data_IF_011396288439
#
_entry.id   IF_011396288439
#
_cell.length_a   1.000
_cell.length_b   1.000
_cell.length_c   1.000
_cell.angle_alpha   90.00
_cell.angle_beta   90.00
_cell.angle_gamma   90.00
#
_symmetry.space_group_name_H-M   'P 1'
#
loop_
_entity.id
_entity.type
_entity.pdbx_description
1 polymer ?
#
# COMPACT_ATOMS: atom_id res chain seq x y z
N UNK A 1 -9.92 -6.83 26.71
CA UNK A 1 -8.58 -7.85 26.57
C UNK A 1 -7.07 -7.07 26.98
N UNK A 2 -6.39 -6.64 27.05
CA UNK A 2 -5.30 -5.73 27.57
C UNK A 2 -4.33 -6.17 26.33
N UNK A 3 -4.22 -5.25 24.83
CA UNK A 3 -3.28 -4.68 23.97
C UNK A 3 -2.46 -4.26 23.94
N UNK A 4 -1.47 -5.14 23.30
CA UNK A 4 0.07 -3.91 22.94
C UNK A 4 -0.05 -3.95 21.18
N UNK A 5 -0.40 -2.51 20.80
CA UNK A 5 -0.41 -2.37 19.60
C UNK A 5 0.51 -1.93 18.75
N UNK A 6 1.40 -2.52 17.77
CA UNK A 6 2.10 -2.20 16.70
C UNK A 6 2.05 -1.94 15.30
N UNK A 7 2.07 -0.46 15.45
CA UNK A 7 2.07 0.16 14.22
C UNK A 7 2.44 1.41 13.51
N UNK A 8 3.00 1.93 12.61
CA UNK A 8 3.24 3.28 11.84
C UNK A 8 3.00 4.12 10.94
N UNK A 9 2.23 3.64 9.74
CA UNK A 9 1.88 4.31 8.82
C UNK A 9 0.26 5.03 9.03
N UNK A 10 -0.45 5.62 8.57
CA UNK A 10 -1.85 5.69 8.48
C UNK A 10 -2.43 4.88 7.97
N UNK A 11 -2.48 3.56 7.41
CA UNK A 11 -3.12 2.45 7.73
C UNK A 11 -3.37 1.49 8.91
N UNK A 12 -2.69 1.73 9.49
CA UNK A 12 -2.50 1.40 10.85
C UNK A 12 -3.27 1.82 12.00
N UNK A 13 -4.01 3.01 11.52
CA UNK A 13 -4.92 4.51 12.62
C UNK A 13 -6.38 3.55 13.02
N UNK A 14 -7.03 3.18 11.65
CA UNK A 14 -8.04 2.52 11.71
C UNK A 14 -8.44 1.19 13.07
N UNK A 15 -7.08 0.71 12.71
CA UNK A 15 -7.25 -0.17 13.73
C UNK A 15 -6.90 -0.19 14.97
N UNK A 16 -6.32 0.48 15.39
CA UNK A 16 -6.38 1.76 16.90
C UNK A 16 -7.08 1.50 17.49
N UNK A 17 -7.92 3.14 16.56
CA UNK A 17 -8.79 3.31 17.10
C UNK A 17 -10.01 2.65 17.28
N UNK A 18 -10.19 1.15 16.17
CA UNK A 18 -11.23 0.69 16.48
C UNK A 18 -11.14 -0.36 17.83
N UNK A 19 -9.93 -0.70 18.15
CA UNK A 19 -10.13 -1.84 19.25
C UNK A 19 -10.35 -0.87 20.08
N UNK A 20 -9.59 0.32 20.44
CA UNK A 20 -10.19 1.37 21.80
C UNK A 20 -11.63 1.54 21.92
N UNK A 21 -12.54 2.18 20.86
CA UNK A 21 -14.05 2.01 20.15
C UNK A 21 -14.54 0.69 20.61
N UNK A 22 -13.62 -0.52 20.94
CA UNK A 22 -14.73 -1.97 21.28
C UNK A 22 -14.60 -2.24 22.68
N UNK A 23 -13.69 -0.83 23.28
CA UNK A 23 -13.66 -1.60 25.15
C UNK A 23 -12.34 -1.97 25.28
N UNK A 24 -11.44 -2.57 24.19
CA UNK A 24 -10.04 -3.22 24.61
C UNK A 24 -8.98 -2.13 24.99
N UNK A 25 -8.10 -2.53 26.13
CA UNK A 25 -7.15 -1.90 26.90
C UNK A 25 -6.23 -1.94 26.35
N UNK A 26 -5.79 -0.77 25.10
CA UNK A 26 -4.18 -0.71 25.22
C UNK A 26 -3.51 -0.02 25.70
N UNK A 27 -2.79 -1.16 26.30
CA UNK A 27 -1.66 -1.56 27.23
C UNK A 27 -0.42 -0.10 26.89
N UNK A 28 0.13 0.06 25.47
CA UNK A 28 1.14 0.13 24.94
C UNK A 28 0.64 0.42 23.31
N UNK A 29 1.76 1.18 22.95
CA UNK A 29 1.20 1.80 21.49
C UNK A 29 3.38 1.76 20.67
N UNK A 30 3.39 0.32 20.20
CA UNK A 30 4.62 0.16 19.56
C UNK A 30 4.60 1.03 18.39
N UNK A 31 5.68 2.46 17.92
CA UNK A 31 6.04 3.00 16.61
C UNK A 31 7.07 2.83 16.22
N UNK A 32 7.51 3.36 14.97
CA UNK A 32 8.68 3.96 14.47
C UNK A 32 9.08 5.37 15.15
N UNK A 33 10.18 5.74 15.40
CA UNK A 33 10.75 7.26 15.83
C UNK A 33 10.45 8.29 14.85
N UNK A 34 10.31 9.52 15.55
CA UNK A 34 9.84 9.93 14.59
C UNK A 34 10.88 10.79 13.14
N UNK A 35 10.41 11.08 12.38
CA UNK A 35 11.25 11.24 11.39
C UNK A 35 11.15 12.90 10.37
N UNK A 36 12.01 13.29 9.94
CA UNK A 36 11.39 14.84 9.22
C UNK A 36 10.89 14.13 7.67
N UNK A 37 9.94 15.33 7.93
CA UNK A 37 9.25 15.33 6.79
C UNK A 37 8.86 16.78 6.27
N UNK A 38 8.31 16.74 4.66
CA UNK A 38 8.06 18.26 4.23
C UNK A 38 9.46 18.29 3.80
N UNK A 39 9.09 19.48 3.08
CA UNK A 39 10.50 20.49 2.46
C UNK A 39 11.00 21.31 3.51
N UNK A 40 10.50 21.49 5.11
CA UNK A 40 11.01 22.18 6.24
C UNK A 40 12.21 20.94 6.52
N UNK A 41 11.84 19.67 6.28
CA UNK A 41 12.48 18.66 7.38
C UNK A 41 12.31 18.88 8.70
N UNK A 42 11.49 19.66 9.66
CA UNK A 42 10.92 19.34 10.74
C UNK A 42 10.53 17.84 11.08
N UNK A 43 10.79 17.17 12.34
CA UNK A 43 10.44 16.37 13.17
C UNK A 43 8.94 15.87 12.87
N UNK A 44 8.28 14.88 12.90
CA UNK A 44 6.99 14.71 12.68
C UNK A 44 6.28 13.43 13.04
N UNK A 45 5.44 13.23 14.10
CA UNK A 45 5.26 12.19 14.66
C UNK A 45 4.72 11.19 13.23
N UNK A 46 4.89 9.49 13.73
CA UNK A 46 3.99 8.81 12.72
C UNK A 46 2.11 9.18 13.10
N UNK A 47 1.90 8.59 11.96
CA UNK A 47 0.05 8.48 12.25
C UNK A 47 0.00 7.80 13.09
N UNK A 48 0.65 6.79 13.67
CA UNK A 48 -0.08 6.02 14.31
C UNK A 48 0.54 6.84 16.14
N UNK A 49 1.29 7.28 15.51
CA UNK A 49 2.08 7.99 17.24
C UNK A 49 0.90 9.30 17.56
N UNK A 50 0.49 10.52 16.34
CA UNK A 50 -0.23 11.07 16.50
C UNK A 50 -1.99 11.05 16.88
N UNK A 51 -2.44 9.52 16.18
CA UNK A 51 -3.60 8.54 16.77
C UNK A 51 -3.48 8.31 17.89
N UNK A 52 -1.99 7.83 18.94
CA UNK A 52 -2.32 7.36 20.04
C UNK A 52 -2.08 8.58 21.10
N UNK A 53 -1.61 9.47 20.75
CA UNK A 53 -1.34 10.48 21.55
C UNK A 53 -2.90 11.25 21.88
N UNK A 54 -3.64 11.24 20.80
CA UNK A 54 -5.03 12.00 20.82
C UNK A 54 -5.96 11.42 21.70
N UNK A 55 -5.70 9.81 21.36
CA UNK A 55 -6.25 8.87 22.35
C UNK A 55 -6.05 8.36 23.91
N UNK A 56 -4.80 9.31 24.42
CA UNK A 56 -4.29 9.50 25.92
C UNK A 56 -3.54 8.46 25.93
N UNK A 57 -3.11 7.47 24.86
CA UNK A 57 -2.47 6.28 25.10
C UNK A 57 -0.84 6.01 25.36
N UNK A 58 -0.34 5.24 26.18
CA UNK A 58 1.28 5.08 26.20
C UNK A 58 1.77 4.58 25.02
N UNK A 59 2.74 5.54 24.13
CA UNK A 59 3.27 5.34 23.23
C UNK A 59 5.55 5.19 23.54
N UNK A 60 5.51 4.35 23.17
CA UNK A 60 7.62 3.72 22.83
C UNK A 60 7.75 3.59 21.77
N UNK A 61 9.08 4.28 21.39
CA UNK A 61 9.72 3.56 19.87
C UNK A 61 10.64 1.93 20.09
N UNK A 62 10.31 1.46 21.37
CA UNK A 62 11.49 0.19 20.55
C UNK A 62 10.45 -1.30 21.89
N UNK A 63 10.53 -2.13 21.20
CA UNK A 63 10.09 -3.54 21.53
C UNK A 63 10.31 -3.99 22.77
N UNK A 64 11.67 -3.36 23.68
CA UNK A 64 11.78 -4.01 24.79
C UNK A 64 11.00 -3.41 26.15
N UNK A 65 9.76 -2.70 25.53
CA UNK A 65 9.00 -2.16 26.47
C UNK A 65 7.77 -2.76 26.59
N UNK A 66 7.62 -4.21 25.72
CA UNK A 66 6.93 -5.12 25.96
C UNK A 66 6.80 -6.05 27.13
N UNK A 67 8.17 -6.36 27.72
CA UNK A 67 8.46 -6.92 28.45
C UNK A 67 8.44 -6.16 29.80
N UNK A 68 7.70 -4.86 30.03
CA UNK A 68 7.97 -3.90 31.21
C UNK A 68 5.91 -4.00 31.27
N UNK A 69 4.98 -4.49 30.21
CA UNK A 69 3.82 -4.61 30.23
C UNK A 69 2.79 -5.41 30.66
N UNK A 70 1.82 -6.08 30.51
CA UNK A 70 0.87 -7.05 30.84
C UNK A 70 0.00 -7.22 29.81
N UNK A 71 0.56 -7.38 29.01
CA UNK A 71 -0.46 -7.16 27.60
C UNK A 71 -0.75 -8.89 27.37
N UNK A 72 -1.96 -9.35 27.25
CA UNK A 72 -2.56 -10.66 26.77
C UNK A 72 -2.39 -10.86 25.55
N UNK A 73 -2.36 -9.75 24.32
CA UNK A 73 -2.10 -9.53 22.81
C UNK A 73 -1.63 -8.99 22.16
N UNK A 74 -0.50 -8.89 21.50
CA UNK A 74 0.17 -8.10 20.60
C UNK A 74 -0.59 -7.87 19.26
N UNK A 75 -1.16 -6.95 18.71
CA UNK A 75 -1.81 -6.24 17.74
C UNK A 75 -0.46 -5.71 16.28
N UNK A 76 -0.23 -6.21 15.22
CA UNK A 76 0.81 -5.77 14.19
C UNK A 76 -0.25 -5.07 12.98
N UNK A 77 -0.13 -3.98 12.93
CA UNK A 77 -0.71 -3.43 11.64
C UNK A 77 0.91 -2.78 10.91
N UNK A 78 1.42 -3.06 9.57
CA UNK A 78 2.63 -2.45 8.90
C UNK A 78 3.43 -1.55 10.05
N UNK A 79 4.15 -2.61 10.78
CA UNK A 79 5.03 -1.95 11.73
C UNK A 79 6.03 -1.65 11.50
N UNK A 80 6.83 -2.66 10.36
CA UNK A 80 8.13 -2.02 9.26
C UNK A 80 8.89 -2.26 10.09
N UNK A 81 9.51 -3.27 11.22
CA UNK A 81 10.61 -3.83 11.25
C UNK A 81 10.22 -5.37 11.93
N UNK A 82 10.92 -6.19 11.65
CA UNK A 82 11.05 -7.38 12.32
C UNK A 82 10.90 -7.54 14.38
N UNK A 83 9.54 -8.62 14.18
CA UNK A 83 9.84 -8.81 15.88
C UNK A 83 10.49 -10.29 16.33
N UNK A 84 11.38 -9.93 17.14
CA UNK A 84 12.23 -11.02 16.94
C UNK A 84 11.09 -12.35 17.71
N UNK A 85 11.71 -13.41 17.08
CA UNK A 85 10.63 -14.87 17.97
C UNK A 85 10.83 -14.65 19.48
N UNK A 86 11.66 -14.18 20.17
CA UNK A 86 12.06 -14.54 21.33
C UNK A 86 11.00 -13.13 22.50
N UNK A 87 10.49 -12.60 21.03
CA UNK A 87 8.70 -11.24 21.48
C UNK A 87 7.94 -11.91 21.61
N UNK A 88 7.52 -12.91 20.59
CA UNK A 88 6.45 -13.79 20.21
C UNK A 88 6.21 -14.89 21.41
N UNK A 89 6.97 -14.99 22.12
CA UNK A 89 6.78 -15.80 23.51
C UNK A 89 6.80 -15.20 24.67
N UNK A 90 6.80 -13.90 24.22
CA UNK A 90 6.33 -12.99 25.78
C UNK A 90 4.61 -12.72 25.29
N UNK A 91 4.35 -12.37 24.29
CA UNK A 91 3.06 -11.87 23.78
C UNK A 91 3.16 -12.56 22.50
N UNK A 92 1.98 -13.49 22.59
CA UNK A 92 1.03 -13.87 21.03
C UNK A 92 1.10 -12.45 20.46
N UNK A 93 1.09 -12.60 18.99
CA UNK A 93 0.32 -11.48 18.08
C UNK A 93 0.09 -12.03 17.36
N UNK A 94 -0.92 -11.00 16.83
CA UNK A 94 -1.91 -11.02 15.03
C UNK A 94 -1.20 -10.13 14.57
N UNK A 95 -1.30 -10.32 13.12
CA UNK A 95 -1.00 -8.98 12.36
C UNK A 95 -1.81 -8.97 11.06
N UNK A 96 -2.36 -7.92 10.67
CA UNK A 96 -3.19 -7.31 9.85
C UNK A 96 -2.20 -7.67 8.36
N UNK A 97 -3.07 -8.38 7.50
CA UNK A 97 -2.09 -8.74 6.35
C UNK A 97 -3.04 -8.13 5.05
N UNK A 98 -2.92 -7.34 4.11
CA UNK A 98 -3.59 -6.96 3.22
C UNK A 98 -3.10 -7.73 1.97
N UNK A 99 -3.46 -8.93 2.26
CA UNK A 99 -3.52 -9.64 1.12
C UNK A 99 -4.12 -10.93 1.07
N UNK A 100 -4.99 -11.52 0.58
CA UNK A 100 -5.30 -13.15 0.73
C UNK A 100 -3.95 -13.91 0.70
N UNK A 101 -3.75 -14.53 1.93
CA UNK A 101 -2.85 -15.67 2.14
C UNK A 101 -2.64 -16.86 1.43
N UNK A 102 -1.99 -17.62 1.26
CA UNK A 102 -0.73 -17.40 0.92
C UNK A 102 0.26 -16.22 0.09
N UNK A 103 -0.82 -15.51 -1.02
CA UNK A 103 -0.81 -15.16 -2.17
C UNK A 103 -0.09 -13.68 -1.27
N UNK A 104 0.77 -12.98 -2.22
CA UNK A 104 1.52 -11.66 -1.52
C UNK A 104 2.28 -11.40 0.04
N UNK A 105 3.14 -12.16 0.22
CA UNK A 105 3.43 -12.33 2.06
C UNK A 105 4.62 -11.42 1.70
N UNK A 106 4.76 -10.32 1.90
CA UNK A 106 5.73 -9.42 2.50
C UNK A 106 5.50 -8.30 2.55
N UNK A 107 6.09 -6.78 2.03
CA UNK A 107 5.84 -5.97 2.24
C UNK A 107 4.97 -4.96 1.23
N UNK A 108 4.56 -4.96 0.01
CA UNK A 108 3.97 -4.49 -0.68
C UNK A 108 2.75 -5.06 -1.38
N UNK A 109 1.96 -6.19 -0.34
CA UNK A 109 1.01 -7.03 -1.09
C UNK A 109 -0.08 -6.09 -1.57
N UNK A 110 -0.57 -4.75 -1.29
CA UNK A 110 -1.68 -4.41 -2.16
C UNK A 110 -1.29 -3.71 -3.80
N UNK A 111 -0.15 -2.99 -3.62
CA UNK A 111 1.00 -2.62 -5.16
C UNK A 111 0.77 -3.91 -5.76
N UNK A 112 1.66 -4.76 -5.39
CA UNK A 112 1.66 -6.30 -6.15
C UNK A 112 0.36 -6.61 -6.35
N UNK A 113 -1.11 -6.99 -5.91
CA UNK A 113 -1.73 -6.98 -6.70
C UNK A 113 -2.20 -5.94 -7.67
N UNK A 114 -2.64 -4.87 -7.71
CA UNK A 114 -2.99 -4.44 -9.09
C UNK A 114 -1.69 -4.32 -9.99
N UNK A 115 -0.28 -4.38 -9.79
CA UNK A 115 0.99 -5.10 -11.00
C UNK A 115 0.56 -5.87 -11.68
N UNK A 116 -0.18 -6.97 -10.52
CA UNK A 116 -0.32 -8.31 -11.25
C UNK A 116 -1.60 -8.81 -11.88
N UNK A 117 -3.02 -7.53 -11.61
CA UNK A 117 -3.68 -7.32 -12.25
C UNK A 117 -4.99 -8.60 -12.07
N UNK A 118 -4.44 -8.67 -10.56
CA UNK A 118 -5.33 -9.94 -9.85
C UNK A 118 -6.96 -8.62 -10.18
N UNK A 119 -7.83 -9.30 -9.81
CA UNK A 119 -9.56 -9.03 -9.77
C UNK A 119 -9.52 -8.40 -8.33
N UNK A 120 -9.38 -9.32 -7.43
CA UNK A 120 -9.61 -9.26 -6.35
C UNK A 120 -8.78 -9.51 -5.48
N UNK A 121 -8.59 -9.17 -4.02
CA UNK A 121 -7.49 -8.59 -2.85
C UNK A 121 -8.29 -9.12 -1.26
N UNK A 122 -7.28 -8.81 -0.28
CA UNK A 122 -8.56 -8.87 0.90
C UNK A 122 -7.25 -8.26 2.04
N UNK A 123 -7.90 -9.25 3.49
CA UNK A 123 -7.45 -8.90 4.71
C UNK A 123 -7.58 -10.37 5.06
N UNK A 124 -6.28 -10.39 5.81
CA UNK A 124 -5.90 -11.90 6.70
C UNK A 124 -5.79 -11.36 8.29
N UNK A 125 -6.09 -11.60 8.89
CA UNK A 125 -6.24 -11.66 10.09
C UNK A 125 -5.15 -13.01 10.92
N UNK A 126 -4.23 -12.78 10.76
CA UNK A 126 -3.49 -14.18 11.23
C UNK A 126 -2.23 -14.25 11.98
N UNK A 127 -1.98 -15.10 12.66
CA UNK A 127 -1.21 -15.70 13.64
C UNK A 127 0.47 -14.73 13.04
N UNK A 128 0.89 -14.30 13.92
CA UNK A 128 2.55 -13.60 13.27
C UNK A 128 3.48 -15.23 14.33
N UNK A 129 4.52 -15.26 13.12
CA UNK A 129 5.68 -16.19 13.17
C UNK A 129 6.93 -16.25 13.22
N UNK A 130 8.11 -16.66 13.21
CA UNK A 130 9.07 -15.99 13.04
C UNK A 130 9.66 -15.56 11.53
N UNK A 131 8.99 -16.89 10.82
CA UNK A 131 8.69 -16.38 9.25
C UNK A 131 7.92 -15.80 8.73
N UNK A 132 8.29 -14.71 7.20
CA UNK A 132 7.41 -13.60 6.69
C UNK A 132 6.39 -14.75 6.06
N UNK A 133 4.79 -13.77 7.31
CA UNK A 133 3.93 -13.93 6.64
C UNK A 133 3.37 -15.71 6.41
N UNK A 134 3.76 -16.32 7.33
CA UNK A 134 3.64 -17.93 7.04
C UNK A 134 2.44 -18.01 8.10
N UNK A 135 2.21 -17.60 9.09
CA UNK A 135 1.12 -18.14 10.02
C UNK A 135 0.03 -18.52 10.08
N UNK A 136 -0.52 -19.11 10.89
CA UNK A 136 -2.21 -19.54 10.28
C UNK A 136 -3.02 -18.31 10.30
N UNK A 137 -3.85 -18.43 9.57
CA UNK A 137 -4.89 -17.27 9.31
C UNK A 137 -6.58 -17.91 10.29
N UNK A 138 -6.70 -16.70 11.44
CA UNK A 138 -7.85 -16.98 11.68
C UNK A 138 -9.30 -15.92 10.94
N UNK A 139 -9.32 -15.15 9.80
CA UNK A 139 -10.18 -14.36 9.31
C UNK A 139 -9.50 -14.23 7.77
N UNK A 140 -10.42 -14.30 7.03
CA UNK A 140 -9.99 -13.64 5.68
C UNK A 140 -11.27 -12.83 5.44
N UNK A 141 -11.24 -12.03 4.75
CA UNK A 141 -12.11 -11.00 3.96
C UNK A 141 -11.67 -10.84 2.87
N UNK A 142 -12.63 -10.69 1.60
CA UNK A 142 -12.20 -10.24 0.05
C UNK A 142 -12.89 -8.92 -0.23
N UNK A 143 -12.54 -8.08 -1.12
CA UNK A 143 -12.65 -6.92 -1.97
C UNK A 143 -12.20 -6.94 -3.15
N UNK A 144 -13.18 -6.49 -4.40
CA UNK A 144 -12.99 -6.06 -5.74
C UNK A 144 -11.52 -5.08 -5.85
N UNK A 145 -10.57 -5.44 -7.19
CA UNK A 145 -9.66 -4.06 -7.08
C UNK A 145 -10.45 -3.25 -7.90
N UNK A 146 -11.05 -3.90 -9.13
CA UNK A 146 -11.67 -3.36 -9.96
C UNK A 146 -10.39 -1.88 -10.86
N UNK A 147 -10.84 -0.77 -10.51
CA UNK A 147 -9.74 0.39 -10.91
C UNK A 147 -9.05 1.11 -9.94
N UNK A 148 -9.54 0.94 -9.06
CA UNK A 148 -9.19 1.59 -7.59
C UNK A 148 -7.76 1.61 -7.38
N UNK A 149 -7.08 3.22 -7.27
CA UNK A 149 -5.64 3.17 -6.82
C UNK A 149 -5.10 2.75 -5.66
N UNK A 150 -3.77 2.74 -5.52
CA UNK A 150 -3.09 1.74 -4.29
C UNK A 150 -3.70 2.66 -3.12
N UNK A 151 -3.92 4.23 -2.88
CA UNK A 151 -4.13 4.81 -1.93
C UNK A 151 -5.71 4.55 -1.93
N UNK A 152 -6.62 4.36 -2.49
CA UNK A 152 -7.96 3.88 -2.31
C UNK A 152 -8.52 3.06 -1.73
N UNK A 153 -7.36 1.85 -2.50
CA UNK A 153 -7.28 0.42 -2.17
C UNK A 153 -7.12 0.14 -0.82
N UNK A 154 -6.15 0.43 -0.46
CA UNK A 154 -5.50 0.98 0.86
C UNK A 154 -6.36 0.81 2.43
N UNK A 155 -6.82 2.81 1.88
CA UNK A 155 -7.95 2.98 2.52
C UNK A 155 -8.91 2.37 3.24
N UNK A 156 -9.39 1.32 2.04
CA UNK A 156 -10.97 0.36 1.76
C UNK A 156 -10.36 -0.42 3.10
N UNK A 157 -9.04 -1.33 2.57
CA UNK A 157 -8.35 -2.56 3.46
C UNK A 157 -8.38 -2.33 4.79
N UNK A 158 -7.49 -0.99 4.72
CA UNK A 158 -7.30 -0.83 6.38
C UNK A 158 -9.00 -0.53 7.02
N UNK A 159 -9.44 -0.32 6.53
CA UNK A 159 -11.39 -0.41 7.33
C UNK A 159 -11.73 -1.99 7.54
N UNK A 160 -11.50 -2.41 6.65
CA UNK A 160 -11.69 -3.79 6.29
C UNK A 160 -11.10 -4.31 6.89
N UNK A 161 -10.18 -4.53 7.83
CA UNK A 161 -8.64 -4.77 8.35
C UNK A 161 -8.95 -4.68 9.72
N UNK A 162 -9.22 -3.55 10.08
CA UNK A 162 -9.82 -2.83 11.51
C UNK A 162 -11.16 -3.59 12.00
N UNK A 163 -12.10 -4.09 11.11
CA UNK A 163 -13.59 -4.47 11.12
C UNK A 163 -13.19 -6.35 11.65
N UNK A 164 -12.21 -6.57 10.97
CA UNK A 164 -12.07 -7.99 10.85
C UNK A 164 -10.92 -8.12 11.60
N UNK A 165 -9.89 -7.68 12.67
CA UNK A 165 -9.42 -7.73 13.92
C UNK A 165 -10.07 -7.62 14.86
N UNK A 166 -11.01 -6.68 14.78
CA UNK A 166 -12.12 -6.80 15.98
C UNK A 166 -13.10 -7.81 15.93
N UNK A 167 -13.71 -8.22 15.01
CA UNK A 167 -14.38 -9.61 14.93
C UNK A 167 -13.30 -10.63 15.85
N UNK A 168 -12.14 -11.24 15.61
CA UNK A 168 -11.79 -12.05 15.62
C UNK A 168 -11.04 -12.21 17.01
N UNK A 169 -10.77 -10.93 18.16
CA UNK A 169 -10.49 -10.52 19.06
C UNK A 169 -11.99 -10.58 20.65
N UNK A 170 -12.94 -10.27 19.43
CA UNK A 170 -14.11 -10.15 19.99
C UNK A 170 -15.07 -11.80 20.11
N UNK A 171 -14.35 -12.77 19.83
CA UNK A 171 -14.62 -14.27 19.32
C UNK A 171 -13.42 -15.23 19.75
N UNK A 172 -14.56 -15.51 20.90
CA UNK A 172 -12.93 -16.97 21.24
C UNK A 172 -12.88 -17.36 20.57
N UNK A 173 -14.10 -18.25 20.01
CA UNK A 173 -14.27 -19.48 19.08
C UNK A 173 -12.81 -18.75 17.57
N UNK A 174 -12.94 -17.58 17.17
CA UNK A 174 -12.14 -17.32 16.01
C UNK A 174 -10.90 -17.40 16.26
N UNK A 175 -10.59 -16.43 17.70
CA UNK A 175 -9.63 -16.34 18.19
C UNK A 175 -8.51 -17.92 18.38
N UNK A 176 -8.98 -18.92 18.70
CA UNK A 176 -8.32 -20.16 19.38
C UNK A 176 -8.22 -20.80 17.85
N UNK A 177 -8.90 -20.73 17.00
CA UNK A 177 -8.96 -21.50 15.61
C UNK A 177 -8.01 -20.84 14.17
N UNK A 178 -7.44 -20.98 13.93
CA UNK A 178 -6.56 -20.48 13.04
C UNK A 178 -6.49 -21.66 11.87
N UNK A 179 -7.01 -21.47 10.67
CA UNK A 179 -6.30 -22.24 9.61
C UNK A 179 -5.22 -21.89 9.14
N UNK A 180 -4.25 -23.15 9.00
CA UNK A 180 -3.21 -23.19 7.96
C UNK A 180 -3.22 -22.24 6.36
N UNK A 181 -2.38 -21.81 6.05
CA UNK A 181 -2.23 -21.53 4.52
C UNK A 181 -2.52 -22.15 3.68
N UNK A 182 -3.01 -22.68 2.76
CA UNK A 182 -3.19 -23.34 1.56
C UNK A 182 -2.83 -22.71 0.42
N UNK A 183 -1.79 -23.47 -0.61
CA UNK A 183 -1.74 -23.22 -1.82
C UNK A 183 -0.48 -22.49 -1.66
N UNK A 184 0.05 -22.29 -2.97
CA UNK A 184 1.60 -21.55 -3.49
C UNK A 184 1.45 -20.25 -2.80
N UNK A 185 2.58 -19.79 -2.01
CA UNK A 185 3.04 -18.70 -1.75
C UNK A 185 3.65 -17.65 -3.07
N UNK A 186 3.16 -16.36 -2.76
CA UNK A 186 3.99 -15.63 -3.52
C UNK A 186 4.67 -14.49 -2.82
N UNK A 187 5.36 -13.33 -3.17
CA UNK A 187 5.75 -12.89 -2.42
C UNK A 187 6.23 -11.29 -2.80
N UNK A 188 5.34 -10.37 -2.00
CA UNK A 188 5.47 -8.73 -2.46
C UNK A 188 6.70 -7.66 -2.09
N UNK A 189 7.87 -8.06 -2.43
CA UNK A 189 8.80 -7.37 -2.25
C UNK A 189 8.88 -5.96 -2.46
N UNK A 190 9.53 -5.42 -1.48
CA UNK A 190 9.09 -3.88 -1.52
C UNK A 190 9.77 -2.89 -2.99
N UNK A 191 8.64 -1.84 -3.48
CA UNK A 191 8.67 -1.51 -4.37
C UNK A 191 10.13 -0.50 -4.20
N UNK A 192 11.02 -0.61 -5.59
CA UNK A 192 11.83 0.39 -5.91
C UNK A 192 11.19 1.51 -6.81
N UNK A 193 12.51 2.66 -7.19
CA UNK A 193 12.06 3.36 -7.81
C UNK A 193 11.37 3.40 -9.81
N UNK A 194 12.37 2.15 -9.95
CA UNK A 194 12.10 2.03 -11.29
C UNK A 194 11.21 0.89 -12.04
N UNK A 195 10.21 0.39 -10.63
CA UNK A 195 8.49 0.01 -10.61
C UNK A 195 8.10 0.92 -11.30
N UNK A 196 8.16 2.03 -10.68
CA UNK A 196 7.22 3.37 -11.34
C UNK A 196 7.89 4.15 -12.46
N UNK A 197 8.77 3.46 -13.26
CA UNK A 197 9.30 4.18 -14.03
C UNK A 197 8.33 3.70 -15.62
N UNK A 198 7.75 4.35 -15.99
CA UNK A 198 7.11 3.85 -17.38
C UNK A 198 8.03 3.64 -18.49
N UNK A 199 7.82 2.66 -19.32
CA UNK A 199 8.62 1.92 -20.16
C UNK A 199 8.13 1.66 -21.63
N UNK A 200 8.22 1.72 -22.82
CA UNK A 200 7.70 2.30 -24.05
C UNK A 200 7.54 0.29 -24.49
N UNK A 201 8.42 -0.68 -23.84
CA UNK A 201 8.22 -1.74 -23.88
C UNK A 201 7.08 -2.65 -23.07
N UNK A 202 6.66 -2.15 -22.76
CA UNK A 202 5.76 -2.62 -21.67
C UNK A 202 4.23 -2.43 -22.69
N UNK A 203 2.56 -2.83 -21.89
CA UNK A 203 1.48 -2.97 -22.94
C UNK A 203 1.08 -1.91 -22.10
N UNK A 204 0.18 -1.11 -23.01
CA UNK A 204 -0.51 0.15 -22.54
C UNK A 204 -1.50 0.10 -20.94
N UNK A 205 -2.06 -1.31 -20.94
CA UNK A 205 -2.64 -2.18 -19.59
C UNK A 205 -1.64 -2.09 -18.64
N UNK A 206 -0.36 -2.27 -18.59
CA UNK A 206 0.61 -2.98 -17.60
C UNK A 206 0.87 -1.11 -17.14
N UNK A 207 1.00 -0.06 -17.48
CA UNK A 207 1.13 0.69 -17.40
C UNK A 207 0.10 1.96 -16.86
N UNK A 208 -0.79 2.11 -17.39
CA UNK A 208 -2.06 1.85 -16.38
C UNK A 208 -2.14 1.28 -15.13
N UNK A 209 -1.85 0.37 -14.91
CA UNK A 209 -1.27 -0.47 -13.69
C UNK A 209 -0.46 0.19 -13.02
N UNK A 210 0.49 0.94 -13.82
CA UNK A 210 1.62 1.56 -12.53
C UNK A 210 1.48 2.93 -12.20
N UNK A 211 0.50 3.56 -13.20
CA UNK A 211 0.00 4.57 -12.80
C UNK A 211 -0.98 5.39 -11.81
N UNK A 212 -1.94 3.93 -11.42
CA UNK A 212 -2.53 3.64 -10.01
C UNK A 212 -2.30 3.22 -9.03
N UNK A 213 -0.52 3.21 -9.09
CA UNK A 213 0.49 3.01 -7.70
C UNK A 213 0.68 4.75 -7.12
N UNK A 214 0.17 5.33 -8.04
CA UNK A 214 0.02 7.15 -8.15
C UNK A 214 1.89 7.74 -7.58
N UNK A 215 2.76 7.38 -8.22
CA UNK A 215 3.92 7.41 -8.17
C UNK A 215 4.66 7.26 -9.44
N UNK A 216 3.93 6.94 -11.07
CA UNK A 216 4.55 7.10 -12.11
C UNK A 216 5.08 8.26 -12.95
N UNK A 217 6.29 8.14 -13.66
CA UNK A 217 6.88 8.72 -14.60
C UNK A 217 7.65 8.22 -15.40
N UNK A 218 8.27 8.91 -16.45
CA UNK A 218 8.63 8.61 -17.75
C UNK A 218 9.53 10.10 -18.05
N UNK A 219 10.14 9.95 -18.92
CA UNK A 219 11.33 11.12 -18.97
C UNK A 219 10.35 11.65 -20.71
N UNK A 220 10.72 12.44 -21.07
CA UNK A 220 10.48 13.24 -22.49
C UNK A 220 12.10 14.16 -22.75
N UNK A 221 12.23 13.46 -23.60
CA UNK A 221 14.14 14.23 -23.64
C UNK A 221 14.84 13.96 -22.08
N UNK A 222 14.93 14.82 -21.45
CA UNK A 222 15.68 14.71 -20.38
C UNK A 222 14.82 15.05 -19.41
N UNK A 223 13.74 15.36 -19.44
CA UNK A 223 12.80 16.09 -18.83
C UNK A 223 12.36 14.91 -17.55
N UNK A 224 12.11 15.16 -16.83
CA UNK A 224 11.01 14.25 -15.74
C UNK A 224 9.78 14.49 -16.00
N UNK A 225 8.98 13.24 -15.84
CA UNK A 225 7.63 13.47 -16.51
C UNK A 225 6.36 12.82 -15.36
N UNK A 226 5.39 13.55 -14.85
CA UNK A 226 5.05 12.19 -13.87
C UNK A 226 3.33 11.82 -14.67
N UNK A 227 3.42 10.98 -14.28
CA UNK A 227 1.76 10.69 -14.61
C UNK A 227 1.09 10.15 -13.34
N UNK A 228 -0.26 10.98 -13.46
CA UNK A 228 -1.08 10.97 -12.20
C UNK A 228 -2.08 10.17 -12.32
N UNK A 229 -2.44 10.55 -13.72
CA UNK A 229 -3.89 9.91 -13.78
C UNK A 229 -4.00 9.50 -15.72
N UNK A 230 -4.33 8.28 -15.76
CA UNK A 230 -3.85 7.51 -17.40
C UNK A 230 -5.15 6.49 -17.40
N UNK A 231 -5.57 6.00 -18.62
CA UNK A 231 -6.37 4.74 -18.92
C UNK A 231 -5.68 4.21 -20.45
N UNK A 232 -5.99 3.07 -20.53
CA UNK A 232 -5.34 2.18 -21.41
C UNK A 232 -6.29 2.29 -22.71
N UNK A 233 -5.80 2.55 -24.07
CA UNK A 233 -6.53 2.57 -25.29
C UNK A 233 -5.86 1.56 -26.34
N UNK A 234 -6.85 0.87 -27.12
CA UNK A 234 -6.36 0.44 -28.02
C UNK A 234 -5.97 1.09 -29.40
N UNK A 235 -4.62 0.91 -30.03
CA UNK A 235 -4.23 2.08 -30.70
C UNK A 235 -3.06 0.75 -31.17
N UNK A 236 -2.43 0.82 -32.52
CA UNK A 236 -1.37 1.12 -33.03
C UNK A 236 -0.57 1.95 -33.48
N UNK A 237 0.66 1.61 -33.30
CA UNK A 237 1.66 2.76 -33.98
C UNK A 237 3.27 2.36 -32.97
N UNK A 238 3.93 3.45 -33.53
CA UNK A 238 5.59 2.75 -32.79
C UNK A 238 5.92 3.07 -31.74
N UNK A 239 6.00 1.95 -31.12
CA UNK A 239 6.52 2.23 -29.86
C UNK A 239 7.30 3.67 -29.40
N UNK A 240 7.06 4.22 -28.03
CA UNK A 240 8.08 5.42 -27.12
C UNK A 240 7.83 6.62 -28.43
N UNK A 241 6.71 6.63 -29.50
CA UNK A 241 6.08 8.00 -29.87
C UNK A 241 5.06 8.45 -29.31
N UNK A 242 4.19 9.54 -29.60
CA UNK A 242 3.05 10.18 -28.99
C UNK A 242 1.90 10.31 -30.07
N UNK A 243 0.43 9.88 -29.92
CA UNK A 243 -0.71 9.72 -30.60
C UNK A 243 -1.68 11.01 -29.72
N UNK A 244 -3.02 10.94 -30.64
CA UNK A 244 -3.77 12.12 -29.89
C UNK A 244 -5.23 11.14 -30.64
N UNK A 245 -6.12 10.86 -29.35
CA UNK A 245 -7.10 10.27 -29.27
C UNK A 245 -8.33 10.62 -28.86
N UNK A 246 -9.31 11.42 -29.76
CA UNK A 246 -10.37 11.73 -29.13
C UNK A 246 -9.57 13.13 -28.31
N UNK A 247 -8.64 13.87 -29.09
CA UNK A 247 -8.13 14.91 -28.47
C UNK A 247 -7.54 14.98 -26.89
N UNK A 248 -7.08 13.79 -26.65
CA UNK A 248 -6.46 13.38 -25.55
C UNK A 248 -5.09 12.55 -26.07
N UNK A 249 -3.86 13.51 -25.75
CA UNK A 249 -2.26 12.86 -25.59
C UNK A 249 -2.34 11.68 -25.10
N UNK A 250 -1.73 10.14 -25.88
CA UNK A 250 -1.29 8.91 -25.07
C UNK A 250 -0.14 8.78 -25.76
N UNK A 251 0.54 7.79 -25.12
CA UNK A 251 1.83 7.72 -24.75
C UNK A 251 1.97 5.76 -26.00
N UNK A 252 2.37 6.13 -26.80
CA UNK A 252 2.10 4.37 -27.90
C UNK A 252 2.98 3.63 -27.10
N UNK A 253 2.57 2.53 -26.75
CA UNK A 253 3.23 1.36 -26.18
C UNK A 253 3.50 -0.06 -26.68
N UNK A 254 4.21 -1.03 -26.44
CA UNK A 254 4.35 -2.13 -27.14
C UNK A 254 3.06 -2.94 -27.93
N UNK A 255 1.67 -2.70 -26.85
CA UNK A 255 1.01 -2.75 -26.90
C UNK A 255 -0.58 -1.87 -26.43
N UNK A 256 -0.92 -1.18 -27.68
CA UNK A 256 -1.95 -0.22 -26.89
C UNK A 256 -0.85 0.97 -27.15
N UNK A 257 -2.48 2.14 -26.49
CA UNK A 257 -1.70 3.49 -26.26
C UNK A 257 -2.33 4.02 -24.10
N UNK A 258 -1.07 4.37 -23.98
CA UNK A 258 -1.51 5.07 -22.23
C UNK A 258 -2.27 6.79 -22.59
N UNK A 259 -3.00 6.50 -22.21
CA UNK A 259 -4.12 8.31 -22.72
C UNK A 259 -3.39 9.00 -21.26
N UNK A 260 -3.40 10.11 -21.50
CA UNK A 260 -2.96 11.17 -20.56
C UNK A 260 -3.66 11.85 -20.35
N UNK A 261 -4.13 11.27 -18.91
CA UNK A 261 -5.71 12.28 -18.29
C UNK A 261 -5.14 13.65 -17.26
N UNK A 262 -4.17 12.95 -16.18
CA UNK A 262 -3.75 14.02 -15.56
C UNK A 262 -2.11 14.01 -15.77
N UNK A 263 -1.69 14.79 -15.78
CA UNK A 263 0.03 15.11 -15.90
C UNK A 263 0.74 15.94 -15.38
N UNK A 264 2.08 16.08 -14.96
CA UNK A 264 2.92 17.20 -14.09
C UNK A 264 3.84 16.99 -15.04
N UNK A 265 4.40 18.20 -15.99
CA UNK A 265 5.90 18.03 -15.85
C UNK A 265 6.58 18.34 -14.52
N UNK A 266 8.07 18.40 -15.17
CA UNK A 266 9.04 18.77 -13.69
C UNK A 266 9.13 20.10 -13.71
N UNK A 267 8.75 20.95 -12.64
CA UNK A 267 8.93 22.17 -12.57
C UNK A 267 7.37 22.56 -12.62
N UNK A 268 6.69 22.23 -12.85
CA UNK A 268 4.78 22.51 -12.97
C UNK A 268 4.24 21.91 -12.08
N UNK A 269 3.13 22.30 -12.13
CA UNK A 269 2.31 22.01 -11.48
C UNK A 269 1.21 20.81 -11.95
N UNK A 270 0.59 19.74 -11.76
CA UNK A 270 -0.40 19.17 -11.98
C UNK A 270 -1.28 19.90 -12.85
N UNK A 271 -1.81 19.20 -14.38
CA UNK A 271 -2.69 19.46 -15.18
C UNK A 271 -3.05 18.82 -16.14
N UNK A 272 -4.45 19.24 -16.97
CA UNK A 272 -4.52 18.39 -18.08
C UNK A 272 -3.87 17.88 -18.87
N UNK A 273 -4.01 16.66 -19.22
CA UNK A 273 -2.88 16.04 -20.53
C UNK A 273 -3.07 16.86 -21.94
N UNK A 274 -4.86 17.09 -22.15
CA UNK A 274 -4.47 17.86 -22.96
C UNK A 274 -4.04 19.09 -23.00
N UNK A 275 -4.22 19.73 -22.05
CA UNK A 275 -3.84 21.50 -21.72
C UNK A 275 -2.39 21.59 -21.82
N UNK A 276 -1.58 19.97 -21.39
CA UNK A 276 -0.41 20.05 -21.37
C UNK A 276 0.33 20.24 -23.07
N UNK A 277 -0.24 19.26 -23.88
CA UNK A 277 -0.35 18.78 -25.30
C UNK A 277 -0.14 19.86 -26.40
N UNK A 278 -1.17 20.82 -25.82
CA UNK A 278 -1.45 22.34 -26.67
C UNK A 278 -0.14 23.18 -26.55
N UNK A 279 0.89 23.08 -25.26
CA UNK A 279 1.46 24.10 -24.65
C UNK A 279 2.95 23.41 -25.01
N UNK A 280 2.88 21.98 -25.12
CA UNK A 280 4.27 21.10 -25.49
C UNK A 280 4.82 21.58 -26.72
N UNK A 281 3.92 21.66 -27.79
CA UNK A 281 4.62 22.03 -28.79
C UNK A 281 5.45 20.58 -29.72
N UNK A 282 4.84 20.00 -29.41
CA UNK A 282 5.31 18.52 -29.91
C UNK A 282 4.59 18.09 -31.55
N UNK A 283 5.43 17.20 -32.23
CA UNK A 283 4.32 16.28 -33.22
C UNK A 283 4.69 15.14 -32.45
N UNK A 284 3.49 14.55 -32.95
CA UNK A 284 3.49 13.11 -32.44
C UNK A 284 4.56 12.02 -32.96
N UNK A 285 4.59 12.12 -34.56
CA UNK A 285 5.60 11.27 -34.79
C UNK A 285 7.05 11.65 -34.48
N UNK A 286 7.48 12.86 -34.35
CA UNK A 286 9.17 12.60 -33.84
C UNK A 286 9.39 13.20 -32.26
N UNK A 287 8.39 13.46 -31.81
CA UNK A 287 8.24 13.31 -29.99
C UNK A 287 8.72 11.76 -29.50
N UNK A 288 9.70 11.71 -28.55
CA UNK A 288 9.93 10.64 -28.08
C UNK A 288 10.00 10.59 -26.69
N UNK A 289 9.21 9.13 -25.92
CA UNK A 289 9.33 9.39 -24.45
C UNK A 289 10.14 7.73 -23.87
N UNK A 290 10.35 7.83 -22.62
CA UNK A 290 10.99 6.23 -22.34
C UNK A 290 12.31 6.82 -22.16
#
# INVERSE_FOLDING_TARGET
MRIAFLGTPAPAVPTLRALVANGHEVVIVVTRPDKKRGRGGELSPSPVKAAALELGLNVSHTLKDLYNVDAELGVVVAYGAMIPAAMLEVVPMLNVHFSLLPRWRGAAPVERAILSGDKETGVCIMTLEEALDTGPVHLEQRISIGEKTSSELLDELSILGAKALCEVVGSEELLKNADPQVGEPTYAEKLNSETFNLKNTESATQLARIVRLGRAFTFIGERRFKVLEAHALEHQGEPGTFTVVGGTPALVTSEGALALDVVQPEGSKSMAGSAWWLGAHLEPSSAHWG
#
